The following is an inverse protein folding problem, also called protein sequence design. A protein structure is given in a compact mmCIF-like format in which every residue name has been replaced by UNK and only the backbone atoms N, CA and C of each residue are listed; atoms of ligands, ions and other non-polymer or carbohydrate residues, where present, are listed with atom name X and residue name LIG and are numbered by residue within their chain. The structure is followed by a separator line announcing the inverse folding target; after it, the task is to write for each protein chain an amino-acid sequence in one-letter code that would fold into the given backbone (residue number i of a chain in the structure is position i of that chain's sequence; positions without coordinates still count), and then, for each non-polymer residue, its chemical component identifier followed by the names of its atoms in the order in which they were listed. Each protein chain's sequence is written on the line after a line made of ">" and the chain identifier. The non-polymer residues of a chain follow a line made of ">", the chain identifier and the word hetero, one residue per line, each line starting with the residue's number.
data_IF_517763480425
#
_entry.id   IF_517763480425
#
_cell.length_a   1.000
_cell.length_b   1.000
_cell.length_c   1.000
_cell.angle_alpha   90.00
_cell.angle_beta   90.00
_cell.angle_gamma   90.00
#
_symmetry.space_group_name_H-M   'P 1'
#
loop_
_entity.id
_entity.type
_entity.pdbx_description
1 polymer ?
#
# COMPACT_ATOMS: atom_id res chain seq x y z
N UNK A 1 5.69 24.82 12.59
CA UNK A 1 4.44 24.11 11.09
C UNK A 1 3.18 23.48 11.40
N UNK A 2 2.07 23.91 11.45
CA UNK A 2 0.73 23.11 11.81
C UNK A 2 0.88 22.03 11.25
N UNK A 3 1.15 20.94 11.99
CA UNK A 3 0.73 19.58 11.31
C UNK A 3 -0.77 19.50 10.57
N UNK A 4 -0.44 19.54 9.12
CA UNK A 4 -2.17 19.54 8.17
C UNK A 4 -2.45 17.70 8.71
N UNK A 5 -1.87 17.20 8.60
CA UNK A 5 -2.58 15.53 9.03
C UNK A 5 -2.38 14.90 10.55
N UNK A 6 -3.21 13.94 10.99
CA UNK A 6 -2.82 13.33 12.05
C UNK A 6 -1.54 12.62 12.04
N UNK A 7 -1.00 12.16 13.25
CA UNK A 7 -0.08 11.87 13.35
C UNK A 7 -0.22 10.12 13.07
N UNK A 8 -1.67 9.76 13.33
CA UNK A 8 -1.89 8.33 13.09
C UNK A 8 -2.96 8.35 12.10
N UNK A 9 -3.05 8.04 11.06
CA UNK A 9 -4.08 7.96 10.23
C UNK A 9 -4.94 6.95 10.18
N UNK A 10 -6.19 6.52 10.42
CA UNK A 10 -6.82 5.64 10.47
C UNK A 10 -7.01 5.08 9.07
N UNK A 11 -7.31 3.99 8.72
CA UNK A 11 -7.61 3.22 7.45
C UNK A 11 -8.74 1.80 7.51
N UNK A 12 -9.83 2.27 7.03
CA UNK A 12 -11.01 1.32 7.15
C UNK A 12 -10.78 0.71 6.31
N UNK A 13 -10.74 -0.52 6.67
CA UNK A 13 -10.92 -2.06 6.09
C UNK A 13 -12.33 -2.00 4.94
N UNK A 14 -11.75 -2.36 3.18
CA UNK A 14 -13.29 -2.38 2.72
C UNK A 14 -12.86 -3.63 2.12
N UNK A 15 -13.61 -4.64 2.20
CA UNK A 15 -13.80 -6.24 1.92
C UNK A 15 -13.88 -6.32 0.05
N UNK A 16 -14.48 -5.46 -0.24
CA UNK A 16 -14.41 -5.45 -1.82
C UNK A 16 -13.65 -4.42 -2.66
N UNK A 17 -12.89 -3.69 -1.90
CA UNK A 17 -12.11 -2.81 -2.75
C UNK A 17 -10.30 -2.80 -1.96
N UNK A 18 -9.99 -1.52 -2.15
CA UNK A 18 -8.28 -1.53 -2.46
C UNK A 18 -7.88 -1.57 -0.92
N UNK A 19 -8.52 -1.24 0.19
CA UNK A 19 -8.33 -2.04 1.47
C UNK A 19 -8.50 -3.28 2.16
N UNK A 20 -8.77 -3.73 1.39
CA UNK A 20 -9.60 -5.22 1.64
C UNK A 20 -8.14 -6.17 2.12
N UNK A 21 -7.09 -6.42 2.37
CA UNK A 21 -6.03 -7.15 3.03
C UNK A 21 -5.28 -6.23 4.28
N UNK A 22 -6.20 -5.72 5.45
CA UNK A 22 -5.38 -5.39 6.61
C UNK A 22 -6.24 -5.93 7.87
N UNK A 23 -5.07 -5.43 8.49
CA UNK A 23 -5.87 -5.91 9.97
C UNK A 23 -4.66 -6.70 10.97
N UNK A 24 -4.50 -7.38 11.82
CA UNK A 24 -3.48 -8.07 12.97
C UNK A 24 -3.02 -9.09 12.50
N UNK A 25 -1.59 -9.35 13.01
CA UNK A 25 -1.19 -11.11 12.67
C UNK A 25 -1.18 -11.35 14.08
N UNK A 26 -0.93 -12.40 14.37
CA UNK A 26 -1.29 -13.44 15.78
C UNK A 26 -0.74 -12.62 16.92
N UNK A 27 0.95 -11.61 16.21
CA UNK A 27 2.04 -11.62 17.65
C UNK A 27 1.54 -9.99 17.73
N UNK A 28 0.41 -9.35 17.35
CA UNK A 28 -0.16 -7.93 17.47
C UNK A 28 0.40 -6.92 16.44
N UNK A 29 1.49 -7.41 15.30
CA UNK A 29 1.88 -6.60 14.35
C UNK A 29 0.44 -6.25 13.46
N UNK A 30 0.51 -5.00 13.10
CA UNK A 30 -0.84 -4.37 11.78
C UNK A 30 0.02 -4.57 11.05
N UNK A 31 -0.55 -5.47 9.92
CA UNK A 31 -0.25 -5.25 8.48
C UNK A 31 -1.10 -4.70 7.46
N UNK A 32 -0.54 -4.34 6.62
CA UNK A 32 -1.26 -3.57 5.11
C UNK A 32 -0.67 -4.58 3.80
N UNK A 33 -1.68 -5.28 3.17
CA UNK A 33 -1.30 -6.08 2.09
C UNK A 33 -1.65 -5.21 0.94
N UNK A 34 -1.26 -4.77 0.15
CA UNK A 34 -1.51 -3.97 -1.70
C UNK A 34 -0.65 -4.29 -2.78
N UNK A 35 -1.62 -4.43 -3.80
CA UNK A 35 -1.40 -4.75 -5.67
C UNK A 35 -1.23 -3.06 -6.01
N UNK A 36 0.30 -2.86 -6.36
CA UNK A 36 0.34 -1.36 -7.18
C UNK A 36 1.36 -1.81 -8.66
N UNK A 37 1.51 -0.87 -9.09
CA UNK A 37 2.26 -0.73 -10.08
C UNK A 37 3.45 0.73 -10.19
N UNK A 38 4.50 0.53 -11.05
CA UNK A 38 4.96 1.51 -11.28
C UNK A 38 5.51 1.41 -12.77
N UNK A 39 5.13 2.90 -13.45
CA UNK A 39 5.57 3.24 -15.12
C UNK A 39 7.08 3.56 -14.86
N UNK A 40 7.82 2.95 -15.67
CA UNK A 40 9.44 3.25 -16.00
C UNK A 40 9.05 4.52 -16.81
N UNK A 41 8.86 5.13 -17.50
CA UNK A 41 8.47 6.46 -17.37
C UNK A 41 8.28 7.73 -16.61
N UNK A 42 7.37 7.05 -15.74
CA UNK A 42 6.16 8.07 -14.83
C UNK A 42 5.05 8.72 -15.56
N UNK A 43 4.64 8.32 -16.80
CA UNK A 43 3.34 8.25 -17.61
C UNK A 43 2.92 7.11 -18.68
N UNK A 44 1.48 6.83 -18.34
CA UNK A 44 1.56 5.75 -19.49
C UNK A 44 1.36 6.36 -20.93
N UNK A 45 2.07 5.72 -21.91
CA UNK A 45 1.94 5.65 -23.25
C UNK A 45 1.34 4.68 -23.96
N UNK A 46 1.34 4.87 -25.13
CA UNK A 46 0.88 3.65 -26.11
C UNK A 46 1.17 2.30 -25.78
N UNK A 47 2.17 2.21 -25.16
CA UNK A 47 3.08 0.78 -25.11
C UNK A 47 3.31 0.60 -23.27
N UNK A 48 2.10 1.13 -22.69
CA UNK A 48 2.15 1.04 -21.22
C UNK A 48 2.12 -0.75 -20.54
N UNK A 49 1.86 -1.41 -21.10
CA UNK A 49 1.48 -2.68 -20.64
C UNK A 49 2.98 -2.92 -20.56
N UNK A 50 3.77 -2.59 -21.65
CA UNK A 50 5.61 -3.04 -21.71
C UNK A 50 6.31 -2.22 -20.61
N UNK A 51 5.32 -1.25 -20.26
CA UNK A 51 6.42 0.11 -19.15
C UNK A 51 5.82 0.04 -18.13
N UNK A 52 4.94 -0.64 -17.45
CA UNK A 52 4.14 -0.90 -16.18
C UNK A 52 5.08 -2.31 -15.14
N UNK A 53 5.03 -1.98 -14.70
CA UNK A 53 5.75 -3.24 -13.46
C UNK A 53 5.17 -3.52 -12.48
N UNK A 54 4.47 -4.66 -12.19
CA UNK A 54 3.47 -5.08 -11.19
C UNK A 54 4.01 -5.61 -9.81
N UNK A 55 4.13 -5.23 -8.66
CA UNK A 55 3.95 -5.40 -7.23
C UNK A 55 2.90 -6.04 -6.20
N UNK A 56 3.54 -7.24 -5.46
CA UNK A 56 2.79 -7.44 -4.78
C UNK A 56 3.67 -7.21 -3.15
N UNK A 57 2.65 -6.34 -2.49
CA UNK A 57 3.20 -5.73 -1.28
C UNK A 57 3.02 -6.33 0.19
N UNK A 58 3.51 -6.27 1.48
CA UNK A 58 2.45 -6.26 2.72
C UNK A 58 3.61 -5.29 3.94
N UNK A 59 2.79 -4.06 3.71
CA UNK A 59 3.55 -3.21 4.89
C UNK A 59 3.29 -4.21 6.17
N UNK A 60 3.94 -3.91 7.31
CA UNK A 60 4.32 -4.60 9.06
C UNK A 60 4.13 -3.26 9.38
N UNK A 61 3.33 -3.36 10.83
CA UNK A 61 3.72 -2.29 11.74
C UNK A 61 3.87 -2.52 12.95
N UNK A 62 4.32 -1.86 14.00
CA UNK A 62 3.88 -2.72 15.31
C UNK A 62 2.50 -2.06 15.97
N UNK A 63 1.91 -2.51 17.32
CA UNK A 63 0.95 -1.77 17.57
C UNK A 63 0.54 -0.24 17.51
N UNK A 64 1.20 0.09 17.47
CA UNK A 64 1.22 1.58 17.77
C UNK A 64 1.77 1.93 16.49
N UNK A 65 1.52 1.60 15.32
CA UNK A 65 0.99 2.08 13.84
C UNK A 65 2.88 2.51 13.38
N UNK A 66 3.90 2.35 13.49
CA UNK A 66 5.06 2.50 13.39
C UNK A 66 5.35 1.65 12.89
N UNK A 67 6.08 1.76 11.29
CA UNK A 67 6.29 1.22 10.08
C UNK A 67 7.55 0.17 10.67
N UNK A 68 7.30 -1.22 10.42
CA UNK A 68 8.87 -2.20 10.68
C UNK A 68 9.60 -2.91 9.60
N UNK A 69 8.88 -3.13 8.48
CA UNK A 69 9.06 -3.56 7.49
C UNK A 69 7.75 -3.85 6.34
N UNK A 70 8.89 -3.94 4.95
CA UNK A 70 7.80 -4.35 4.04
C UNK A 70 8.74 -5.24 2.79
N UNK A 71 7.52 -6.01 3.03
CA UNK A 71 7.66 -7.21 2.36
C UNK A 71 6.94 -7.37 0.82
N UNK A 72 7.63 -7.70 -0.03
CA UNK A 72 7.71 -7.24 -1.56
C UNK A 72 8.44 -8.44 -2.26
N UNK A 73 7.35 -8.35 -3.88
CA UNK A 73 7.54 -9.45 -4.79
C UNK A 73 7.21 -8.54 -6.12
N UNK A 74 8.47 -8.40 -6.97
CA UNK A 74 8.15 -8.05 -8.41
C UNK A 74 7.86 -9.03 -9.02
N UNK A 75 6.43 -8.75 -9.79
CA UNK A 75 5.73 -9.96 -10.36
C UNK A 75 6.19 -9.84 -11.92
N UNK A 76 6.76 -8.55 -12.34
CA UNK A 76 7.12 -8.35 -13.44
C UNK A 76 6.30 -7.37 -14.29
N UNK A 77 6.87 -7.15 -15.82
CA UNK A 77 5.93 -6.50 -16.83
C UNK A 77 4.65 -6.74 -16.93
N UNK A 78 3.66 -5.90 -16.89
CA UNK A 78 2.43 -6.57 -17.45
C UNK A 78 2.12 -7.48 -18.65
N UNK A 79 2.56 -6.66 -19.36
CA UNK A 79 2.93 -7.45 -20.72
C UNK A 79 3.35 -8.96 -20.52
N UNK A 80 4.19 -9.57 -19.57
CA UNK A 80 4.74 -10.59 -19.65
C UNK A 80 4.02 -11.60 -18.42
N UNK A 81 2.96 -11.16 -18.00
CA UNK A 81 2.74 -11.87 -16.60
C UNK A 81 1.21 -12.61 -16.58
N UNK A 82 0.76 -13.93 -16.64
CA UNK A 82 -0.65 -13.93 -16.51
C UNK A 82 -1.16 -13.40 -15.80
N UNK A 83 -2.55 -13.45 -15.99
CA UNK A 83 -3.35 -12.26 -15.31
C UNK A 83 -3.41 -13.24 -13.81
N UNK A 84 -3.78 -12.38 -12.65
CA UNK A 84 -3.45 -12.77 -11.35
C UNK A 84 -2.39 -13.37 -10.82
N UNK A 85 -1.33 -13.42 -11.40
CA UNK A 85 0.01 -13.40 -10.68
C UNK A 85 0.28 -12.22 -9.72
N UNK A 86 0.31 -11.50 -9.73
CA UNK A 86 0.00 -10.25 -8.97
C UNK A 86 -0.74 -10.73 -7.33
N UNK A 87 -1.79 -10.94 -8.18
CA UNK A 87 -2.68 -11.46 -6.52
C UNK A 87 -2.08 -12.42 -5.90
N UNK A 88 -1.79 -13.39 -6.98
CA UNK A 88 -0.89 -15.06 -5.82
C UNK A 88 0.10 -14.76 -5.16
N UNK A 89 0.87 -13.93 -5.45
CA UNK A 89 1.99 -13.25 -4.95
C UNK A 89 1.77 -12.15 -3.85
N UNK A 90 0.91 -11.82 -3.98
CA UNK A 90 -0.16 -11.15 -2.40
C UNK A 90 -0.05 -11.91 -1.87
N UNK A 91 -1.14 -13.17 -1.98
CA UNK A 91 -1.87 -14.17 -1.14
C UNK A 91 -0.14 -15.06 -0.63
N UNK A 92 0.74 -15.69 -1.46
CA UNK A 92 1.91 -15.91 -0.96
C UNK A 92 2.51 -15.06 0.28
N UNK A 93 2.82 -13.81 0.11
CA UNK A 93 3.38 -13.11 1.47
C UNK A 93 2.50 -12.68 2.99
N UNK A 94 1.08 -12.88 2.61
CA UNK A 94 -0.31 -12.99 3.47
C UNK A 94 -0.15 -14.46 4.23
N UNK A 95 -0.18 -15.80 3.47
CA UNK A 95 0.15 -16.63 4.06
C UNK A 95 1.35 -17.11 4.83
N UNK A 96 2.75 -16.35 4.58
CA UNK A 96 3.62 -16.67 5.19
C UNK A 96 3.33 -15.46 6.75
N UNK A 97 2.53 -14.67 6.92
CA UNK A 97 2.54 -13.76 8.12
C UNK A 97 1.78 -14.99 9.20
N UNK A 98 0.94 -15.82 8.73
CA UNK A 98 0.48 -17.09 9.52
C UNK A 98 -0.95 -16.19 9.76
N UNK A 99 -1.91 -16.66 10.84
CA UNK A 99 -2.73 -16.62 10.68
C UNK A 99 -3.27 -14.70 11.43
N UNK A 100 -4.05 -14.25 10.32
CA UNK A 100 -4.37 -12.86 10.11
C UNK A 100 -6.15 -12.78 11.02
N UNK A 101 -6.08 -11.39 11.56
CA UNK A 101 -7.45 -10.67 11.73
C UNK A 101 -7.54 -9.82 10.77
N UNK A 102 -8.88 -9.59 10.03
CA UNK A 102 -9.06 -8.71 9.50
C UNK A 102 -9.70 -7.32 10.43
N UNK A 103 -9.34 -5.90 9.75
CA UNK A 103 -10.18 -5.22 11.13
C UNK A 103 -9.58 -3.44 10.57
N UNK A 104 -9.76 -2.88 11.22
CA UNK A 104 -9.70 -1.27 10.67
C UNK A 104 -8.05 -1.27 11.51
N UNK A 105 -6.75 -0.30 10.70
CA UNK A 105 -5.97 -0.08 11.17
C UNK A 105 -5.76 1.45 11.18
N UNK A 106 -4.31 2.14 12.33
CA UNK A 106 -4.18 3.06 12.49
C UNK A 106 -2.48 2.94 12.27
N UNK A 107 -1.94 4.28 11.82
CA UNK A 107 -0.54 3.99 11.21
C UNK A 107 0.19 5.27 11.15
N UNK A 108 0.93 5.72 11.23
CA UNK A 108 2.10 6.78 10.58
C UNK A 108 2.10 6.64 9.44
N UNK A 109 2.58 7.82 8.76
CA UNK A 109 2.96 8.06 7.45
C UNK A 109 4.80 7.49 7.71
N UNK A 110 4.80 6.85 6.30
CA UNK A 110 6.08 5.75 6.16
C UNK A 110 6.57 5.50 4.50
N UNK A 111 7.70 5.38 4.80
CA UNK A 111 7.87 5.34 3.37
C UNK A 111 9.14 4.11 3.40
N UNK A 112 8.95 3.48 2.54
CA UNK A 112 10.01 2.51 1.88
C UNK A 112 10.85 2.71 0.60
N UNK A 113 12.26 2.42 0.37
CA UNK A 113 12.65 2.65 -1.06
C UNK A 113 12.33 1.03 -1.39
N UNK A 114 11.98 0.66 -2.69
CA UNK A 114 11.95 -0.34 -3.33
C UNK A 114 12.69 -0.01 -5.01
N UNK A 115 13.48 -0.52 -5.19
CA UNK A 115 14.34 -0.47 -6.82
C UNK A 115 14.33 0.90 -6.78
N UNK A 116 14.78 2.21 -5.96
CA UNK A 116 15.04 3.28 -5.99
C UNK A 116 13.56 4.05 -6.00
N UNK A 117 12.38 3.62 -6.08
CA UNK A 117 10.99 3.87 -6.02
C UNK A 117 10.70 4.29 -4.72
N UNK A 118 9.96 5.21 -4.35
CA UNK A 118 9.07 5.25 -2.85
C UNK A 118 7.71 4.70 -2.71
N UNK A 119 7.76 3.92 -1.44
CA UNK A 119 6.80 3.28 -1.48
C UNK A 119 6.19 3.05 0.29
N UNK A 120 4.73 3.77 0.02
CA UNK A 120 3.94 3.33 1.56
C UNK A 120 3.11 5.31 1.56
N UNK A 121 2.67 5.01 2.44
CA UNK A 121 1.36 6.59 2.64
C UNK A 121 2.43 7.81 2.94
N UNK A 122 2.71 7.95 1.85
CA UNK A 122 3.63 9.52 2.02
C UNK A 122 3.02 10.59 1.51
N UNK A 123 2.81 12.13 2.99
CA UNK A 123 2.33 13.16 2.93
C UNK A 123 2.57 13.93 1.55
N UNK A 124 1.34 14.47 0.50
CA UNK A 124 1.96 15.40 -0.38
C UNK A 124 1.07 16.58 0.08
N UNK A 125 1.54 17.92 0.40
CA UNK A 125 1.78 18.93 0.62
C UNK A 125 0.90 20.08 -0.26
N UNK A 126 0.80 19.81 -1.45
CA UNK A 126 0.02 20.36 -2.27
C UNK A 126 -1.22 20.17 -2.52
N UNK A 127 -1.48 19.13 -2.72
CA UNK A 127 -3.38 18.42 -2.23
C UNK A 127 -3.91 18.16 -0.78
N UNK A 128 -2.89 18.51 0.23
CA UNK A 128 -3.24 18.68 1.56
C UNK A 128 -3.96 17.04 2.19
N UNK A 129 -3.17 15.84 1.27
CA UNK A 129 -3.66 14.45 1.42
C UNK A 129 -2.38 13.58 1.29
N UNK A 130 -2.59 12.23 2.12
CA UNK A 130 -1.45 11.97 2.16
C UNK A 130 -1.75 10.40 1.16
N UNK A 131 -1.03 10.27 0.43
CA UNK A 131 -1.29 9.17 -0.80
C UNK A 131 -0.50 7.84 -0.33
N UNK A 132 -1.49 6.77 -1.00
CA UNK A 132 -0.41 5.50 -1.01
C UNK A 132 0.17 5.15 -2.30
N UNK A 133 1.83 5.78 -2.09
CA UNK A 133 2.15 5.59 -3.26
C UNK A 133 3.09 4.03 -3.50
N UNK A 134 3.62 3.97 -4.58
CA UNK A 134 3.79 4.71 -5.92
C UNK A 134 2.01 4.56 -6.40
N UNK A 135 1.67 5.18 -7.84
CA UNK A 135 0.11 4.61 -8.77
C UNK A 135 -0.48 5.78 -7.62
N UNK A 136 -0.77 6.10 -6.43
CA UNK A 136 -1.61 6.55 -5.64
C UNK A 136 -2.88 7.25 -5.96
N UNK A 137 -3.56 4.95 -6.20
CA UNK A 137 -4.63 4.82 -5.95
C UNK A 137 -5.60 5.28 -5.24
N UNK A 138 -5.24 4.91 -4.38
CA UNK A 138 -5.75 5.69 -2.97
C UNK A 138 -5.18 6.63 -2.46
N UNK A 139 -5.68 8.04 -2.10
CA UNK A 139 -5.47 8.95 -0.95
C UNK A 139 -6.51 9.06 0.37
N UNK A 140 -5.16 9.39 1.44
CA UNK A 140 -6.73 9.89 2.48
C UNK A 140 -6.59 11.58 2.91
N UNK A 141 -7.53 11.91 3.79
CA UNK A 141 -7.60 13.45 3.43
C UNK A 141 -8.60 13.75 5.03
N UNK A 142 -8.97 14.70 4.80
CA UNK A 142 -9.92 14.89 6.16
C UNK A 142 -11.26 14.50 5.82
N UNK A 143 -12.06 13.90 6.27
CA UNK A 143 -11.78 14.60 7.68
C UNK A 143 -11.33 13.60 9.01
N UNK A 144 -10.31 12.62 8.19
CA UNK A 144 -9.24 11.23 8.60
C UNK A 144 -10.08 10.86 9.51
N UNK A 145 -11.26 10.15 8.89
CA UNK A 145 -12.37 8.93 9.43
C UNK A 145 -12.06 7.72 8.59
N UNK A 146 -10.87 7.45 8.00
CA UNK A 146 -10.25 6.46 7.35
C UNK A 146 -10.72 5.67 5.75
N UNK A 147 -11.68 6.77 5.58
CA UNK A 147 -12.10 6.75 4.26
C UNK A 147 -11.41 7.23 3.32
N UNK A 148 -10.67 6.99 2.04
CA UNK A 148 -10.41 7.56 1.28
C UNK A 148 -11.10 7.79 -0.12
N UNK A 149 -10.14 8.71 -1.27
CA UNK A 149 -10.28 8.99 -2.54
C UNK A 149 -9.54 8.07 -3.13
N UNK A 150 -10.37 7.52 -4.81
CA UNK A 150 -9.64 6.58 -5.54
C UNK A 150 -9.63 7.86 -7.24
#
# INVERSE_FOLDING_TARGET
>A
MNNWHPELIPIMREEDYHTHYLGETENGNLFFGYETFVFSNGVPGADWENNRFEYALVYLFDKNGNHLETKHKLAGKTSEISIGKTSKLLNELLVDLGRLQFKDIKVKPFKSIIDGIEFGLIPNEKCEMIELQPSSTIAFGEPWNGEYDT
#
